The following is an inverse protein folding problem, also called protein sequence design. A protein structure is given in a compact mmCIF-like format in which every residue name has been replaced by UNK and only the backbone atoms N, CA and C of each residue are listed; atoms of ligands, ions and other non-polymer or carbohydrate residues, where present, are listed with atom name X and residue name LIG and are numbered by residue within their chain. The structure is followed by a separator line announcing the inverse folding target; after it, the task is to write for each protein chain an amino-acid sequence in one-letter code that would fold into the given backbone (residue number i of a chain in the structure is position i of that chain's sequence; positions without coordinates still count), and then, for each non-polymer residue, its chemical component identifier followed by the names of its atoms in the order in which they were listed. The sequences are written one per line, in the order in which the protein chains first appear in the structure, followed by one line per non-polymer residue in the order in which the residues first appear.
data_IF_299668706258
#
_entry.id   IF_299668706258
#
_cell.length_a   1.000
_cell.length_b   1.000
_cell.length_c   1.000
_cell.angle_alpha   90.00
_cell.angle_beta   90.00
_cell.angle_gamma   90.00
#
_symmetry.space_group_name_H-M   'P 1'
#
loop_
_entity.id
_entity.type
_entity.pdbx_description
1 polymer ?
#
# COMPACT_ATOMS: atom_id res chain seq x y z
N UNK A 1 -5.54 12.52 -11.93
CA UNK A 1 -4.68 11.78 -11.11
C UNK A 1 -5.48 10.26 -11.48
N UNK A 2 -4.61 9.57 -11.53
CA UNK A 2 -5.13 7.78 -12.56
C UNK A 2 -4.53 7.69 -10.80
N UNK A 3 -6.01 7.44 -10.06
CA UNK A 3 -6.10 6.35 -8.47
C UNK A 3 -6.30 4.99 -8.51
N UNK A 4 -6.57 4.17 -7.95
CA UNK A 4 -7.75 3.32 -7.63
C UNK A 4 -8.67 3.31 -6.25
N UNK A 5 -9.50 2.80 -5.99
CA UNK A 5 -10.31 3.26 -5.28
C UNK A 5 -10.81 1.83 -4.93
N UNK A 6 -11.32 1.96 -3.81
CA UNK A 6 -11.99 0.80 -2.83
C UNK A 6 -11.47 0.40 -1.60
N UNK A 7 -11.86 -0.72 -1.06
CA UNK A 7 -11.77 -1.53 0.35
C UNK A 7 -10.49 -2.47 0.10
N UNK A 8 -9.49 -2.43 0.69
CA UNK A 8 -8.53 -3.46 0.57
C UNK A 8 -9.08 -4.91 1.33
N UNK A 9 -8.57 -6.00 1.01
CA UNK A 9 -9.03 -7.20 1.61
C UNK A 9 -7.63 -7.62 2.47
N UNK A 10 -7.85 -8.89 3.10
CA UNK A 10 -6.43 -9.69 3.45
C UNK A 10 -6.10 -10.51 2.50
N UNK A 11 -4.71 -10.26 2.03
CA UNK A 11 -4.23 -11.67 0.94
C UNK A 11 -3.01 -12.00 2.54
N UNK A 12 -3.16 -13.56 1.53
CA UNK A 12 -1.85 -14.42 2.21
C UNK A 12 -0.89 -14.67 1.21
N UNK A 13 0.33 -14.82 1.93
CA UNK A 13 1.32 -16.14 0.86
C UNK A 13 2.47 -16.02 1.95
N UNK A 14 1.81 -17.63 1.92
CA UNK A 14 2.19 -18.78 2.72
C UNK A 14 2.05 -18.26 4.21
N UNK A 15 2.88 -18.00 5.25
CA UNK A 15 2.68 -17.50 6.55
C UNK A 15 2.63 -16.09 6.94
N UNK A 16 2.67 -14.93 5.36
CA UNK A 16 2.52 -13.70 5.35
C UNK A 16 1.78 -13.02 4.74
N UNK A 17 1.18 -12.28 6.09
CA UNK A 17 -0.48 -11.56 5.73
C UNK A 17 -0.28 -9.78 4.94
N UNK A 18 -0.91 -10.13 3.91
CA UNK A 18 -0.65 -8.62 3.23
C UNK A 18 -2.24 -7.62 3.05
N UNK A 19 -2.07 -6.59 2.67
CA UNK A 19 -3.40 -5.98 2.37
C UNK A 19 -3.57 -6.48 0.60
N UNK A 20 -4.68 -6.43 0.30
CA UNK A 20 -4.66 -6.76 -1.27
C UNK A 20 -5.78 -5.99 -1.34
N UNK A 21 -5.32 -5.33 -3.27
CA UNK A 21 -6.64 -4.79 -3.82
C UNK A 21 -6.60 -4.98 -5.64
N UNK A 22 -7.82 -5.49 -5.86
CA UNK A 22 -8.30 -6.13 -7.10
C UNK A 22 -8.28 -4.72 -8.07
N UNK A 23 -8.58 -5.31 -9.05
CA UNK A 23 -9.58 -3.75 -10.24
C UNK A 23 -8.11 -2.66 -10.09
N UNK A 24 -7.19 -2.85 -10.03
CA UNK A 24 -5.95 -1.83 -9.92
C UNK A 24 -4.68 -2.39 -10.91
N UNK A 25 -4.58 -2.05 -12.01
CA UNK A 25 -2.98 -2.45 -12.74
C UNK A 25 -2.53 -1.28 -12.72
N UNK A 26 -1.68 -0.67 -12.02
CA UNK A 26 -0.45 -0.02 -11.94
C UNK A 26 0.63 -0.25 -13.08
N UNK A 27 0.85 -1.54 -13.35
CA UNK A 27 1.64 -1.73 -13.94
C UNK A 27 3.27 -2.05 -13.02
N UNK A 28 4.04 -2.32 -13.83
CA UNK A 28 5.77 -1.75 -13.79
C UNK A 28 6.60 -0.47 -13.25
N UNK A 29 7.03 -0.37 -12.03
CA UNK A 29 7.40 0.55 -11.59
C UNK A 29 6.61 1.92 -10.51
N UNK A 30 5.07 1.06 -10.42
CA UNK A 30 4.14 1.45 -9.12
C UNK A 30 4.59 1.12 -7.64
N UNK A 31 5.85 0.42 -7.75
CA UNK A 31 5.87 0.14 -6.63
C UNK A 31 6.81 1.26 -5.65
N UNK A 32 5.91 0.92 -4.26
CA UNK A 32 6.95 2.03 -3.31
C UNK A 32 5.28 3.44 -2.90
N UNK A 33 4.78 3.37 -4.35
CA UNK A 33 3.58 4.19 -4.47
C UNK A 33 2.38 4.13 -3.53
N UNK A 34 1.90 5.05 -2.54
CA UNK A 34 1.21 5.17 -1.51
C UNK A 34 -0.38 4.32 -1.65
N UNK A 35 -0.58 3.93 -0.45
CA UNK A 35 -2.03 3.65 0.21
C UNK A 35 -2.59 4.72 0.90
N UNK A 36 -3.95 5.52 0.55
CA UNK A 36 -4.32 6.46 1.29
C UNK A 36 -5.74 5.69 1.86
N UNK A 37 -5.53 5.87 3.36
CA UNK A 37 -6.93 5.78 4.08
C UNK A 37 -7.53 7.65 4.27
N UNK A 38 -9.15 7.49 4.33
CA UNK A 38 -9.51 9.02 4.79
C UNK A 38 -9.05 9.60 3.54
N UNK A 39 -8.44 9.43 2.23
CA UNK A 39 -8.45 10.33 0.97
C UNK A 39 -9.83 11.89 1.16
N UNK A 40 -8.94 13.23 1.26
CA UNK A 40 -10.19 13.92 0.83
C UNK A 40 -9.25 14.41 -0.55
N UNK A 41 -10.61 14.66 -1.14
CA UNK A 41 -10.72 15.41 -2.75
C UNK A 41 -10.48 17.09 -2.27
N UNK A 42 -10.41 17.20 -1.47
CA UNK A 42 -10.52 18.89 -1.12
C UNK A 42 -9.11 19.13 -0.79
N UNK A 43 -7.98 18.60 -0.51
CA UNK A 43 -6.92 18.65 0.57
C UNK A 43 -5.87 17.89 -0.22
N UNK A 44 -6.34 16.94 -1.27
CA UNK A 44 -5.30 15.63 -1.73
C UNK A 44 -4.61 15.45 -0.74
N UNK A 45 -4.88 15.13 0.72
CA UNK A 45 -4.51 14.45 1.59
C UNK A 45 -4.93 12.92 2.25
N UNK A 46 -4.44 12.05 3.07
CA UNK A 46 -5.22 11.25 3.45
C UNK A 46 -3.78 10.18 3.84
N UNK A 47 -3.82 9.22 4.96
CA UNK A 47 -3.23 8.68 5.66
C UNK A 47 -2.24 7.16 5.01
N UNK A 48 -0.93 7.50 4.81
CA UNK A 48 -0.44 5.78 4.56
C UNK A 48 -0.69 4.98 5.14
N UNK A 49 -1.23 4.01 4.95
CA UNK A 49 -1.27 2.92 5.52
C UNK A 49 -0.41 1.50 4.85
N UNK A 50 -0.47 1.59 3.73
CA UNK A 50 -0.11 0.55 3.29
C UNK A 50 1.30 1.22 1.80
N UNK A 51 2.03 0.27 1.05
CA UNK A 51 2.44 0.98 -0.80
C UNK A 51 2.42 -0.64 -0.89
N UNK A 52 2.24 -0.56 -2.51
CA UNK A 52 2.56 -1.07 -3.30
C UNK A 52 3.83 -1.87 -3.35
N UNK A 53 3.70 -3.18 -3.12
CA UNK A 53 4.70 -3.84 -3.00
C UNK A 53 5.07 -5.00 -4.55
N UNK A 54 3.95 -5.56 -4.38
CA UNK A 54 4.30 -6.75 -5.41
C UNK A 54 2.88 -6.79 -6.21
N UNK A 55 2.62 -7.49 -7.56
CA UNK A 55 1.58 -7.56 -7.56
C UNK A 55 1.67 -9.52 -8.36
N UNK A 56 0.70 -10.25 -9.04
CA UNK A 56 1.01 -11.42 -9.67
C UNK A 56 1.13 -10.81 -11.20
N UNK A 57 1.60 -11.84 -12.41
CA UNK A 57 2.16 -11.59 -13.82
C UNK A 57 0.67 -11.11 -14.08
N UNK A 58 -0.27 -11.55 -13.55
CA UNK A 58 -1.28 -11.07 -14.48
C UNK A 58 -2.05 -9.87 -14.26
N UNK A 59 -1.06 -8.99 -13.23
CA UNK A 59 -1.98 -7.83 -12.42
C UNK A 59 -3.30 -8.02 -12.48
N UNK A 60 -3.58 -9.39 -11.76
CA UNK A 60 -4.78 -9.59 -11.15
C UNK A 60 -5.27 -8.77 -9.93
N UNK A 61 -4.13 -8.58 -9.27
CA UNK A 61 -4.13 -7.33 -7.95
C UNK A 61 -2.64 -7.06 -7.70
N UNK A 62 -3.47 -5.80 -6.29
CA UNK A 62 -1.73 -5.47 -5.81
C UNK A 62 -1.63 -5.96 -4.70
N UNK A 63 -0.76 -6.09 -3.78
CA UNK A 63 0.16 -6.26 -2.56
C UNK A 63 0.74 -5.04 -1.72
N UNK A 64 0.43 -4.62 -0.58
CA UNK A 64 0.87 -4.38 0.19
C UNK A 64 1.15 -4.63 1.29
N UNK A 65 2.27 -4.31 2.21
CA UNK A 65 2.04 -4.92 3.19
C UNK A 65 1.27 -4.30 4.36
N UNK A 66 0.75 -4.76 5.56
CA UNK A 66 0.33 -4.34 7.00
C UNK A 66 1.34 -3.79 7.63
N UNK A 67 1.30 -2.26 7.91
CA UNK A 67 1.96 -1.35 8.30
C UNK A 67 1.50 -2.08 10.31
N UNK A 68 2.62 -2.39 10.57
CA UNK A 68 2.36 -2.65 11.89
C UNK A 68 3.05 -1.85 12.87
N UNK A 69 3.09 -2.06 14.44
CA UNK A 69 4.23 -1.63 15.26
C UNK A 69 6.22 -1.47 14.76
N UNK A 70 6.06 -2.84 14.12
CA UNK A 70 7.53 -2.46 12.93
C UNK A 70 8.00 -1.74 11.97
N UNK A 71 6.91 -1.86 11.51
CA UNK A 71 7.16 -0.78 10.29
C UNK A 71 6.74 0.78 11.12
N UNK A 72 6.07 1.07 12.18
CA UNK A 72 5.92 1.90 13.21
C UNK A 72 7.38 2.66 13.68
N UNK A 73 7.99 1.26 13.81
CA UNK A 73 9.63 1.72 14.84
C UNK A 73 10.75 1.89 13.94
N UNK A 74 10.13 1.84 12.66
CA UNK A 74 11.16 1.82 11.27
C UNK A 74 11.15 2.68 11.19
N UNK A 75 9.88 3.49 10.99
CA UNK A 75 9.63 4.89 10.37
C UNK A 75 9.92 6.08 11.54
N UNK A 76 10.06 5.84 12.28
CA UNK A 76 10.42 6.61 13.55
C UNK A 76 11.83 6.36 13.86
N UNK A 77 12.50 5.33 13.24
CA UNK A 77 14.14 5.43 13.27
C UNK A 77 14.51 6.07 12.14
N UNK A 78 14.02 5.95 11.27
CA UNK A 78 14.22 6.74 9.67
C UNK A 78 14.53 8.10 9.76
N UNK A 79 12.77 8.63 10.51
CA UNK A 79 12.84 9.93 10.63
C UNK A 79 13.85 10.82 11.91
N UNK A 80 14.77 9.98 12.02
CA UNK A 80 16.31 10.31 13.44
C UNK A 80 17.50 10.23 12.45
N UNK A 81 17.20 9.96 11.10
CA UNK A 81 18.47 9.72 10.00
C UNK A 81 18.83 10.90 9.87
N UNK A 82 19.60 12.01 10.60
CA UNK A 82 19.60 13.37 9.70
C UNK A 82 21.18 13.27 9.95
#
# INVERSE_FOLDING_TARGET
MWACWGSSQTGWNGLYKFNHITGCDFGGGSSGGPWLDEYSNTTGLGYVRSVTSNGPADNSYLRGPYFDSRVNDLFVAANKDW
#
